data_IF_289274002548
#
_entry.id   IF_289274002548
#
_cell.length_a   1.000
_cell.length_b   1.000
_cell.length_c   1.000
_cell.angle_alpha   90.00
_cell.angle_beta   90.00
_cell.angle_gamma   90.00
#
_symmetry.space_group_name_H-M   'P 1'
#
loop_
_entity.id
_entity.type
_entity.pdbx_description
1 polymer ?
#
# COMPACT_ATOMS: atom_id res chain seq x y z
N UNK A 1 12.44 -48.30 -12.14
CA UNK A 1 11.51 -47.26 -12.08
C UNK A 1 12.23 -46.45 -10.74
N UNK A 2 12.58 -45.17 -11.08
CA UNK A 2 12.98 -44.41 -9.59
C UNK A 2 11.90 -43.93 -8.75
N UNK A 3 11.59 -44.17 -7.44
CA UNK A 3 10.62 -44.08 -6.56
C UNK A 3 10.60 -42.65 -6.35
N UNK A 4 9.25 -41.96 -6.92
CA UNK A 4 9.71 -40.26 -6.29
C UNK A 4 9.95 -39.77 -4.70
N UNK A 5 10.75 -38.53 -5.12
CA UNK A 5 11.37 -37.87 -3.99
C UNK A 5 10.41 -37.37 -3.15
N UNK A 6 9.85 -38.07 -2.33
CA UNK A 6 9.17 -37.32 -1.50
C UNK A 6 9.70 -36.05 -0.19
N UNK A 7 8.78 -35.16 -0.67
CA UNK A 7 9.46 -33.89 0.23
C UNK A 7 8.83 -34.04 1.53
N UNK A 8 9.74 -33.38 2.49
CA UNK A 8 9.53 -34.73 3.89
C UNK A 8 8.17 -33.06 4.56
N UNK A 9 7.46 -32.42 4.19
CA UNK A 9 6.21 -31.52 4.92
C UNK A 9 4.89 -31.50 4.36
N UNK A 10 4.52 -32.85 3.28
CA UNK A 10 3.00 -32.79 2.69
C UNK A 10 2.89 -34.32 2.89
N UNK A 11 1.99 -34.73 3.40
CA UNK A 11 1.74 -35.99 3.59
C UNK A 11 0.04 -35.89 2.41
N UNK A 12 0.40 -34.81 0.50
CA UNK A 12 -0.65 -35.33 0.10
C UNK A 12 0.21 -35.15 -1.45
N UNK A 13 -0.59 -36.12 -2.39
CA UNK A 13 -0.09 -36.41 -3.82
C UNK A 13 0.54 -34.79 -3.89
N UNK A 14 1.26 -34.32 -4.90
CA UNK A 14 1.74 -33.63 -5.69
C UNK A 14 0.99 -32.96 -6.73
N UNK A 15 0.31 -34.17 -7.19
CA UNK A 15 -0.63 -34.23 -8.55
C UNK A 15 -1.91 -33.33 -8.21
N UNK A 16 -2.15 -33.23 -6.40
CA UNK A 16 -3.31 -32.72 -5.93
C UNK A 16 -3.31 -31.13 -6.08
N UNK A 17 -2.02 -30.93 -6.09
CA UNK A 17 -2.04 -29.16 -6.18
C UNK A 17 -2.28 -28.90 -7.41
N UNK A 18 -3.29 -27.66 -7.48
CA UNK A 18 -3.29 -26.91 -8.91
C UNK A 18 -2.47 -26.28 -8.68
N UNK A 19 -1.50 -26.41 -10.26
CA UNK A 19 -0.73 -25.84 -10.73
C UNK A 19 -0.40 -24.51 -11.00
N UNK A 20 -1.77 -23.81 -10.90
CA UNK A 20 -2.06 -22.62 -10.73
C UNK A 20 -1.93 -22.18 -9.66
N UNK A 21 -2.11 -22.36 -8.46
CA UNK A 21 -2.57 -21.92 -6.96
C UNK A 21 -0.66 -22.25 -6.40
N UNK A 22 0.49 -23.11 -6.89
CA UNK A 22 1.87 -23.37 -6.73
C UNK A 22 2.28 -22.03 -7.75
N UNK A 23 1.84 -21.65 -8.58
CA UNK A 23 2.34 -20.48 -9.70
C UNK A 23 2.10 -19.24 -8.45
N UNK A 24 0.92 -19.25 -8.31
CA UNK A 24 0.41 -17.44 -7.31
C UNK A 24 0.98 -17.51 -6.21
N UNK A 25 1.30 -18.93 -5.45
CA UNK A 25 2.30 -18.89 -4.50
C UNK A 25 3.85 -18.28 -4.02
N UNK A 26 4.12 -19.14 -5.28
CA UNK A 26 5.90 -18.64 -5.72
C UNK A 26 6.00 -17.58 -6.19
N UNK A 27 4.82 -16.25 -6.71
CA UNK A 27 4.52 -15.11 -6.92
C UNK A 27 5.52 -14.13 -6.17
N UNK A 28 6.38 -13.38 -6.80
CA UNK A 28 7.45 -11.99 -6.22
C UNK A 28 6.26 -11.17 -5.68
N UNK A 29 6.73 -10.09 -4.75
CA UNK A 29 5.61 -8.98 -4.42
C UNK A 29 6.25 -8.39 -5.10
N UNK A 30 5.41 -7.75 -6.33
CA UNK A 30 6.40 -6.51 -7.78
C UNK A 30 5.46 -5.60 -7.87
N UNK A 31 6.16 -4.20 -8.25
CA UNK A 31 5.21 -2.95 -8.14
C UNK A 31 4.11 -3.12 -8.55
N UNK A 32 3.48 -3.93 -9.81
CA UNK A 32 2.41 -4.17 -10.74
C UNK A 32 1.42 -5.07 -9.17
N UNK A 33 1.76 -5.84 -8.75
CA UNK A 33 1.31 -7.09 -7.54
C UNK A 33 0.66 -5.62 -6.22
N UNK A 34 1.60 -4.43 -6.04
CA UNK A 34 1.45 -3.37 -4.97
C UNK A 34 -0.19 -2.85 -5.93
N UNK A 35 0.58 -2.45 -6.96
CA UNK A 35 -0.66 -1.30 -7.57
C UNK A 35 -2.00 -2.24 -7.32
N UNK A 36 -2.20 -3.26 -7.75
CA UNK A 36 -3.16 -4.02 -7.83
C UNK A 36 -3.60 -4.35 -6.27
N UNK A 37 -3.46 -4.40 -5.20
CA UNK A 37 -3.69 -4.48 -3.68
C UNK A 37 -4.05 -3.09 -3.67
N UNK A 38 -3.32 -2.08 -3.82
CA UNK A 38 -3.71 -0.74 -3.70
C UNK A 38 -5.16 -0.34 -4.21
N UNK A 39 -5.32 -0.96 -5.77
CA UNK A 39 -6.33 -0.53 -6.21
C UNK A 39 -7.35 -1.11 -5.78
N UNK A 40 -7.49 -2.11 -5.67
CA UNK A 40 -8.65 -3.43 -4.96
C UNK A 40 -9.38 -3.05 -3.77
N UNK A 41 -8.20 -2.68 -2.58
CA UNK A 41 -8.47 -2.11 -1.53
C UNK A 41 -9.15 -0.61 -1.07
N UNK A 42 -8.94 0.35 -2.39
CA UNK A 42 -9.30 1.44 -2.35
C UNK A 42 -11.00 1.55 -2.89
N UNK A 43 -11.33 0.50 -3.93
CA UNK A 43 -12.22 0.48 -4.69
C UNK A 43 -13.31 -0.32 -3.27
N UNK A 44 -12.43 -0.82 -2.30
CA UNK A 44 -13.78 -1.73 -1.26
C UNK A 44 -14.17 -0.17 -0.23
N UNK A 45 -12.92 0.15 -0.14
CA UNK A 45 -13.47 0.95 1.01
C UNK A 45 -14.24 2.16 0.11
N UNK A 46 -14.13 2.86 -1.18
CA UNK A 46 -14.98 3.49 -1.66
C UNK A 46 -16.40 3.14 -1.56
N UNK A 47 -16.85 1.73 -1.80
CA UNK A 47 -17.82 0.67 -1.83
C UNK A 47 -18.37 1.08 0.05
N UNK A 48 -17.51 1.08 1.07
CA UNK A 48 -17.94 0.95 1.96
C UNK A 48 -18.37 2.23 2.59
N UNK A 49 -17.66 3.11 2.04
CA UNK A 49 -17.88 4.90 2.13
C UNK A 49 -19.21 5.22 1.78
N UNK A 50 -19.32 4.83 0.58
CA UNK A 50 -21.11 5.13 -0.34
C UNK A 50 -22.40 4.36 0.42
N UNK A 51 -21.97 3.20 1.11
CA UNK A 51 -22.76 2.57 1.82
C UNK A 51 -23.42 3.07 3.59
N UNK A 52 -22.11 3.66 4.06
CA UNK A 52 -22.10 4.57 4.95
C UNK A 52 -23.19 5.45 4.84
N UNK A 53 -22.99 6.56 3.56
CA UNK A 53 -23.85 7.63 3.16
C UNK A 53 -25.24 7.47 2.68
N UNK A 54 -25.33 6.27 2.12
CA UNK A 54 -26.76 5.76 1.73
C UNK A 54 -27.81 5.59 2.98
N UNK A 55 -27.34 5.00 3.87
CA UNK A 55 -27.52 4.61 5.16
C UNK A 55 -28.02 5.96 6.13
N UNK A 56 -27.60 7.20 5.45
CA UNK A 56 -27.60 8.43 6.32
C UNK A 56 -28.57 9.50 5.12
N UNK A 57 -29.58 10.03 4.83
CA UNK A 57 -30.35 10.40 4.27
C UNK A 57 -30.18 10.95 2.50
N UNK A 58 -30.98 11.20 1.78
CA UNK A 58 -30.39 11.38 0.60
C UNK A 58 -30.05 13.01 0.57
N UNK A 59 -29.20 13.75 1.14
CA UNK A 59 -28.47 14.87 0.21
C UNK A 59 -27.03 15.65 1.25
N UNK A 60 -25.87 15.29 0.57
CA UNK A 60 -25.01 16.07 0.16
C UNK A 60 -24.02 15.41 -0.97
N UNK A 61 -23.89 16.02 -2.13
CA UNK A 61 -23.18 15.84 -3.36
C UNK A 61 -22.02 16.29 -2.73
N UNK A 62 -20.95 15.73 -1.48
CA UNK A 62 -19.73 16.22 -1.46
C UNK A 62 -18.79 15.71 -2.14
N UNK A 63 -18.36 16.52 -3.45
CA UNK A 63 -17.65 15.80 -4.43
C UNK A 63 -15.95 15.85 -3.95
N UNK A 64 -16.01 13.99 -3.43
CA UNK A 64 -14.72 13.68 -3.57
C UNK A 64 -13.56 13.80 -4.32
N UNK A 65 -13.42 14.77 -5.58
CA UNK A 65 -12.97 14.75 -6.22
C UNK A 65 -11.18 15.30 -6.27
N UNK A 66 -10.91 16.04 -5.59
CA UNK A 66 -9.78 17.01 -6.03
C UNK A 66 -8.41 15.80 -4.93
N UNK A 67 -8.75 15.45 -3.66
CA UNK A 67 -7.32 14.44 -3.36
C UNK A 67 -7.32 13.17 -3.62
N UNK A 68 -8.01 12.67 -4.38
CA UNK A 68 -7.67 10.89 -4.12
C UNK A 68 -5.92 10.92 -5.05
N UNK A 69 -5.57 11.50 -6.38
CA UNK A 69 -4.26 10.98 -6.56
C UNK A 69 -3.36 10.86 -5.53
N UNK A 70 -3.33 11.85 -4.25
CA UNK A 70 -2.20 12.01 -3.24
C UNK A 70 -2.63 11.18 -2.56
N UNK A 71 -3.79 11.12 -1.95
CA UNK A 71 -4.05 9.70 -0.97
C UNK A 71 -3.39 8.73 -1.81
N UNK A 72 -3.94 8.45 -2.56
CA UNK A 72 -3.54 6.85 -3.60
C UNK A 72 -2.21 6.36 -3.29
N UNK A 73 -1.25 7.50 -3.72
CA UNK A 73 0.27 7.65 -3.74
C UNK A 73 0.53 7.40 -2.14
N UNK A 74 0.00 8.00 -1.34
CA UNK A 74 0.25 7.75 0.45
C UNK A 74 0.29 6.41 0.88
N UNK A 75 -0.99 5.81 0.10
CA UNK A 75 -1.31 4.46 0.34
C UNK A 75 -0.72 2.99 -0.15
N UNK A 76 0.05 3.77 -1.31
CA UNK A 76 0.67 2.87 -2.15
C UNK A 76 2.12 2.55 -1.64
N UNK A 77 2.45 3.73 -1.02
CA UNK A 77 4.00 3.81 -0.24
C UNK A 77 4.01 3.02 1.34
N UNK A 78 2.48 3.16 1.49
CA UNK A 78 2.66 2.40 2.88
C UNK A 78 2.54 0.90 2.65
N UNK A 79 1.87 0.44 1.64
CA UNK A 79 1.74 -0.65 1.49
C UNK A 79 2.93 -1.27 1.29
N UNK A 80 3.85 -0.78 0.34
CA UNK A 80 5.38 -1.09 -0.02
C UNK A 80 5.71 -1.24 1.37
N UNK A 81 5.77 -0.23 2.04
CA UNK A 81 6.45 0.03 3.52
C UNK A 81 6.17 -1.42 4.36
N UNK A 82 4.63 -1.43 4.78
CA UNK A 82 4.48 -2.48 5.46
C UNK A 82 4.94 -3.61 4.88
N UNK A 83 4.63 -4.11 3.97
CA UNK A 83 4.87 -5.47 3.28
C UNK A 83 6.52 -6.00 3.08
N UNK A 84 7.09 -5.02 3.18
CA UNK A 84 9.17 -4.77 3.20
C UNK A 84 9.09 -4.88 4.86
N UNK A 85 8.39 -4.27 5.75
CA UNK A 85 9.23 -4.36 7.29
C UNK A 85 9.00 -5.72 7.94
N UNK A 86 7.53 -6.19 7.43
CA UNK A 86 6.81 -6.90 7.99
C UNK A 86 7.35 -8.22 7.47
N UNK A 87 7.41 -8.66 6.34
CA UNK A 87 8.10 -9.48 5.77
C UNK A 87 7.45 -10.63 5.19
N UNK A 88 6.31 -9.98 4.38
CA UNK A 88 4.88 -10.25 4.20
C UNK A 88 5.30 -11.31 3.15
N UNK A 89 5.00 -12.53 2.95
CA UNK A 89 4.61 -13.86 1.90
C UNK A 89 3.54 -13.21 1.41
N UNK A 90 3.84 -13.58 -0.11
CA UNK A 90 2.89 -12.88 -1.46
C UNK A 90 1.56 -14.04 -0.54
N UNK A 91 1.40 -15.37 -0.44
CA UNK A 91 0.43 -16.25 -0.11
C UNK A 91 -0.78 -15.30 0.82
N UNK A 92 0.60 -14.82 2.33
CA UNK A 92 -0.02 -13.93 2.88
C UNK A 92 -0.86 -12.81 2.63
N UNK A 93 -0.64 -12.50 1.58
CA UNK A 93 -1.55 -11.05 0.94
C UNK A 93 -2.76 -11.90 0.10
N UNK A 94 -2.10 -12.66 -0.55
CA UNK A 94 -3.57 -13.61 -1.38
C UNK A 94 -5.00 -13.86 -0.39
N UNK A 95 -4.32 -14.34 0.82
CA UNK A 95 -5.39 -14.36 1.98
C UNK A 95 -5.86 -13.13 2.52
N UNK A 96 -4.99 -12.18 2.42
CA UNK A 96 -5.75 -10.83 3.40
C UNK A 96 -6.54 -10.09 1.90
N UNK A 97 -6.09 -10.32 0.59
CA UNK A 97 -7.38 -10.03 -0.59
C UNK A 97 -8.58 -11.09 -0.42
N UNK A 98 -8.98 -11.61 0.07
CA UNK A 98 -9.70 -13.07 0.21
C UNK A 98 -10.47 -12.12 1.25
N UNK A 99 -9.83 -11.95 2.67
CA UNK A 99 -10.37 -10.80 3.36
C UNK A 99 -10.96 -10.16 3.36
N UNK A 100 -10.25 -8.95 2.69
CA UNK A 100 -10.99 -7.65 1.95
C UNK A 100 -12.20 -8.69 0.87
N UNK A 101 -12.60 -9.17 -0.06
CA UNK A 101 -12.97 -9.71 -0.55
C UNK A 101 -14.65 -9.75 0.02
N UNK A 102 -14.64 -10.59 1.22
CA UNK A 102 -15.18 -11.03 1.99
C UNK A 102 -16.29 -10.14 3.04
N UNK A 103 -14.87 -9.51 3.34
CA UNK A 103 -15.61 -8.56 4.27
C UNK A 103 -16.23 -7.27 3.47
N UNK A 104 -16.09 -6.58 2.31
CA UNK A 104 -16.28 -5.67 1.12
C UNK A 104 -18.27 -5.68 2.04
N UNK A 105 -19.13 -6.64 1.76
CA UNK A 105 -20.46 -6.74 1.80
C UNK A 105 -20.66 -5.78 3.17
N UNK A 106 -20.06 -6.09 3.85
CA UNK A 106 -20.30 -5.62 5.78
C UNK A 106 -19.29 -4.45 6.20
N UNK A 107 -18.37 -4.35 5.68
CA UNK A 107 -17.30 -3.09 5.95
C UNK A 107 -18.74 -1.43 5.73
N UNK A 108 -18.50 -1.22 6.98
CA UNK A 108 -19.18 0.36 7.02
C UNK A 108 -17.97 1.34 7.63
N UNK A 109 -17.89 2.33 6.75
CA UNK A 109 -16.91 2.99 7.46
C UNK A 109 -17.13 4.65 7.90
N UNK A 110 -17.12 4.59 9.09
CA UNK A 110 -17.61 5.65 9.53
C UNK A 110 -16.50 7.01 9.97
N UNK A 111 -15.09 6.28 9.73
CA UNK A 111 -14.25 7.34 9.81
C UNK A 111 -12.96 7.46 8.25
N UNK A 112 -13.27 8.44 7.70
CA UNK A 112 -12.56 8.55 5.83
C UNK A 112 -10.81 8.48 6.22
N UNK A 113 -10.51 9.05 7.71
CA UNK A 113 -9.54 8.92 7.65
C UNK A 113 -8.75 7.43 8.10
N UNK A 114 -7.55 7.38 6.79
CA UNK A 114 -6.85 6.46 7.30
C UNK A 114 -7.29 5.14 6.42
N UNK A 115 -8.65 5.22 5.56
CA UNK A 115 -9.73 3.99 5.44
C UNK A 115 -8.91 2.85 4.90
N UNK A 116 -8.55 3.05 3.95
CA UNK A 116 -7.50 1.96 2.85
C UNK A 116 -6.23 1.60 3.76
N UNK A 117 -5.77 2.32 4.59
CA UNK A 117 -4.08 1.95 5.32
C UNK A 117 -5.37 1.12 6.70
N UNK A 118 -6.02 1.24 7.41
CA UNK A 118 -7.15 0.44 7.89
C UNK A 118 -7.14 -0.49 7.16
N UNK A 119 -8.13 -0.78 6.66
CA UNK A 119 -8.85 -1.88 6.01
C UNK A 119 -7.96 -3.34 5.46
N UNK A 120 -6.62 -2.37 5.02
CA UNK A 120 -5.19 -3.22 4.75
C UNK A 120 -4.91 -3.91 5.84
N UNK A 121 -4.30 -2.71 6.38
CA UNK A 121 -3.42 -3.56 7.59
C UNK A 121 -4.22 -4.09 8.64
N UNK A 122 -5.64 -4.12 8.58
CA UNK A 122 -6.46 -4.99 9.76
C UNK A 122 -6.57 -6.78 9.07
N UNK A 123 -6.83 -6.44 7.38
CA UNK A 123 -6.77 -7.86 7.11
C UNK A 123 -5.44 -8.39 6.79
N UNK A 124 -4.49 -7.50 6.42
CA UNK A 124 -2.80 -8.24 6.38
C UNK A 124 -2.58 -8.91 7.96
N UNK A 125 -3.01 -8.22 8.86
CA UNK A 125 -2.37 -8.85 10.11
C UNK A 125 -3.06 -10.24 10.64
N UNK A 126 -4.55 -10.10 10.31
CA UNK A 126 -5.42 -11.34 10.25
C UNK A 126 -4.87 -12.86 9.50
N UNK A 127 -4.59 -12.19 8.12
CA UNK A 127 -3.73 -13.53 7.29
C UNK A 127 -2.45 -13.89 7.93
N UNK A 128 -1.52 -12.92 8.24
CA UNK A 128 -0.10 -13.47 8.43
C UNK A 128 -0.46 -14.08 10.17
N UNK A 129 -1.58 -13.59 11.09
CA UNK A 129 -1.61 -14.92 12.03
C UNK A 129 -2.49 -15.93 11.36
N UNK A 130 -3.21 -15.98 10.04
CA UNK A 130 -3.77 -17.40 10.36
C UNK A 130 -2.91 -18.67 8.91
N UNK A 131 -1.60 -17.77 8.69
CA UNK A 131 -1.00 -18.27 7.33
C UNK A 131 0.79 -18.85 7.87
N UNK A 132 0.93 -18.22 9.28
CA UNK A 132 2.34 -18.27 9.25
C UNK A 132 2.29 -18.83 11.21
N UNK A 133 2.85 -20.13 11.51
CA UNK A 133 3.43 -20.26 12.67
C UNK A 133 3.92 -19.64 13.94
N UNK A 134 4.72 -18.69 13.42
CA UNK A 134 5.40 -17.52 14.15
C UNK A 134 5.04 -16.01 13.32
N UNK A 135 4.26 -15.13 14.26
CA UNK A 135 3.50 -14.14 13.48
C UNK A 135 4.12 -12.58 14.34
N UNK A 136 4.35 -11.98 13.89
CA UNK A 136 4.08 -10.33 14.67
C UNK A 136 3.23 -10.04 15.61
N UNK A 137 3.66 -9.87 16.67
CA UNK A 137 2.61 -9.57 17.68
C UNK A 137 2.61 -8.05 17.37
N UNK A 138 1.49 -7.49 17.83
CA UNK A 138 0.66 -6.24 17.48
C UNK A 138 1.64 -4.85 17.56
N UNK A 139 2.83 -5.08 18.60
CA UNK A 139 3.53 -4.49 19.14
C UNK A 139 4.42 -4.07 17.63
N UNK A 140 5.16 -5.35 17.38
CA UNK A 140 5.98 -4.67 15.93
C UNK A 140 5.32 -4.48 15.15
N UNK A 141 3.83 -4.93 14.95
CA UNK A 141 3.11 -4.22 13.55
C UNK A 141 2.83 -2.63 13.59
N UNK A 142 2.90 -2.16 14.43
CA UNK A 142 3.07 -0.41 15.30
C UNK A 142 4.28 -0.50 14.18
N UNK A 143 5.44 -0.91 14.73
CA UNK A 143 6.85 -0.32 13.95
C UNK A 143 6.88 -0.56 12.46
N UNK A 144 6.46 -1.43 12.19
CA UNK A 144 5.90 -1.77 11.00
C UNK A 144 5.39 -0.72 10.08
N UNK A 145 4.17 0.26 10.56
CA UNK A 145 3.69 0.57 9.99
C UNK A 145 4.05 2.26 10.14
N UNK A 146 4.42 2.28 10.99
CA UNK A 146 5.36 4.05 11.27
C UNK A 146 4.09 5.00 11.52
N UNK A 147 2.75 4.83 11.37
CA UNK A 147 1.49 5.04 11.51
C UNK A 147 0.41 5.73 12.57
N UNK A 148 0.75 4.03 12.71
CA UNK A 148 -0.50 3.31 14.18
C UNK A 148 0.31 2.98 15.21
N UNK A 149 -0.47 3.77 16.46
CA UNK A 149 0.52 2.90 17.51
C UNK A 149 -0.36 1.79 17.86
N UNK A 150 0.62 1.18 19.01
CA UNK A 150 -0.27 -0.51 19.08
C UNK A 150 -1.21 -0.17 19.43
N UNK A 151 -2.02 0.46 20.00
CA UNK A 151 -3.56 0.40 20.68
C UNK A 151 -4.21 0.79 19.43
N UNK A 152 -4.05 1.61 18.10
CA UNK A 152 -4.40 1.63 16.77
C UNK A 152 -4.65 0.41 16.43
N UNK A 153 -3.50 -0.32 16.22
CA UNK A 153 -3.41 -1.80 15.75
C UNK A 153 -4.39 -2.58 15.87
N UNK A 154 -4.54 -2.69 17.48
CA UNK A 154 -4.80 -3.94 18.26
C UNK A 154 -6.53 -3.81 18.02
N UNK A 155 -6.87 -2.40 17.51
CA UNK A 155 -7.93 -1.66 17.31
C UNK A 155 -8.76 -1.87 16.03
N UNK A 156 -7.74 -2.07 14.93
CA UNK A 156 -7.91 -2.22 13.41
C UNK A 156 -7.82 -3.66 13.41
N UNK A 157 -7.20 -4.47 13.98
CA UNK A 157 -7.30 -5.86 13.81
C UNK A 157 -8.77 -6.50 14.55
N UNK A 158 -8.84 -6.16 15.80
CA UNK A 158 -10.33 -5.98 16.59
C UNK A 158 -11.69 -5.94 15.15
N UNK A 159 -11.99 -4.67 14.55
CA UNK A 159 -12.88 -3.84 13.93
C UNK A 159 -12.60 -4.99 12.64
N UNK A 160 -11.60 -5.03 12.32
CA UNK A 160 -11.88 -6.12 11.02
C UNK A 160 -12.14 -7.47 11.23
N UNK A 161 -11.85 -8.16 12.26
CA UNK A 161 -12.34 -9.61 12.58
C UNK A 161 -13.86 -9.46 13.05
N UNK A 162 -14.06 -8.26 13.40
CA UNK A 162 -15.86 -8.06 13.43
C UNK A 162 -16.18 -7.89 12.27
N UNK A 163 -15.71 -7.33 11.29
CA UNK A 163 -16.07 -7.02 9.97
C UNK A 163 -16.11 -8.44 9.23
N UNK A 164 -15.38 -9.36 9.73
CA UNK A 164 -15.11 -11.12 9.21
C UNK A 164 -16.23 -11.38 9.28
N UNK A 165 -16.91 -11.25 11.12
CA UNK A 165 -17.80 -11.99 11.70
C UNK A 165 -17.04 -13.47 11.96
N UNK A 166 -15.15 -13.04 12.68
CA UNK A 166 -14.89 -14.45 12.77
C UNK A 166 -14.83 -15.85 12.32
N UNK A 167 -15.08 -15.26 10.87
CA UNK A 167 -15.29 -16.54 9.41
C UNK A 167 -13.88 -16.46 8.93
N UNK A 168 -12.51 -16.79 9.67
CA UNK A 168 -11.67 -17.10 8.91
C UNK A 168 -10.90 -18.11 8.19
N UNK A 169 -11.52 -19.12 8.05
CA UNK A 169 -11.53 -20.09 7.39
C UNK A 169 -11.66 -19.50 5.55
N UNK A 170 -10.18 -20.25 5.29
CA UNK A 170 -9.88 -19.72 3.50
C UNK A 170 -9.99 -20.98 3.08
N UNK A 171 -10.62 -20.94 1.57
CA UNK A 171 -10.71 -22.36 0.47
C UNK A 171 -9.77 -21.48 -0.74
N UNK A 172 -9.50 -23.12 -1.01
CA UNK A 172 -8.85 -22.71 -2.16
C UNK A 172 -9.56 -21.72 -3.70
N UNK A 173 -11.04 -21.66 -3.49
CA UNK A 173 -11.75 -21.01 -4.45
C UNK A 173 -11.39 -19.24 -4.46
N UNK A 174 -11.11 -19.18 -2.71
CA UNK A 174 -11.40 -17.73 -2.55
C UNK A 174 -10.00 -17.05 -2.94
N UNK A 175 -8.71 -17.89 -3.24
CA UNK A 175 -7.86 -17.43 -3.45
C UNK A 175 -7.55 -17.17 -4.78
N UNK A 176 -8.31 -18.19 -5.67
CA UNK A 176 -8.47 -18.19 -7.13
C UNK A 176 -8.64 -17.25 -7.30
N UNK A 177 -9.66 -16.31 -6.73
CA UNK A 177 -10.83 -15.37 -7.08
C UNK A 177 -9.82 -13.99 -7.47
N UNK A 178 -8.67 -13.81 -6.84
CA UNK A 178 -7.59 -12.89 -7.34
C UNK A 178 -7.10 -13.21 -8.56
N UNK A 179 -6.69 -14.32 -8.63
CA UNK A 179 -5.60 -14.64 -9.86
C UNK A 179 -6.29 -14.06 -11.15
N UNK A 180 -6.60 -13.81 -11.74
CA UNK A 180 -7.51 -13.03 -13.31
C UNK A 180 -6.10 -12.06 -12.83
N UNK A 181 -7.12 -11.14 -11.64
CA UNK A 181 -6.59 -9.64 -11.39
C UNK A 181 -5.28 -9.76 -11.90
N UNK A 182 -3.72 -10.40 -10.92
CA UNK A 182 -2.64 -10.19 -10.86
C UNK A 182 -2.43 -10.98 -11.74
N UNK A 183 -2.94 -11.73 -12.68
CA UNK A 183 -2.15 -12.06 -13.79
C UNK A 183 -2.06 -10.66 -15.05
N UNK A 184 -3.37 -10.02 -15.29
CA UNK A 184 -3.56 -8.85 -15.76
C UNK A 184 -2.57 -7.64 -15.50
N UNK A 185 -2.64 -7.84 -13.95
CA UNK A 185 -1.78 -6.59 -13.56
C UNK A 185 -0.18 -7.00 -13.87
N UNK A 186 0.18 -8.49 -13.95
CA UNK A 186 1.61 -8.77 -14.23
C UNK A 186 1.97 -8.68 -15.72
N UNK A 187 1.28 -9.01 -16.71
CA UNK A 187 1.01 -8.82 -18.00
C UNK A 187 1.37 -7.18 -18.44
N UNK A 188 -0.17 -6.59 -17.96
CA UNK A 188 -0.28 -5.25 -18.71
C UNK A 188 1.05 -4.30 -17.92
N UNK A 189 2.11 -4.91 -17.17
CA UNK A 189 3.43 -3.89 -16.65
C UNK A 189 4.62 -3.89 -17.98
N UNK A 190 4.29 -4.39 -19.20
CA UNK A 190 5.04 -4.36 -20.19
C UNK A 190 5.84 -2.84 -20.09
N UNK A 191 7.32 -2.27 -20.36
CA UNK A 191 7.46 -1.18 -19.81
C UNK A 191 6.73 -0.55 -21.27
N UNK A 192 5.88 0.46 -21.28
CA UNK A 192 5.77 1.71 -22.08
C UNK A 192 7.21 1.99 -22.75
N UNK A 193 7.57 1.21 -23.64
CA UNK A 193 8.69 1.83 -23.95
C UNK A 193 8.44 2.84 -24.85
N UNK A 194 8.96 4.22 -24.20
CA UNK A 194 8.61 5.65 -24.91
C UNK A 194 9.10 5.60 -26.40
N UNK A 195 8.21 4.91 -27.20
CA UNK A 195 8.95 5.63 -28.70
C UNK A 195 8.45 6.89 -28.49
N UNK A 196 9.64 7.45 -28.64
CA UNK A 196 9.68 8.97 -29.34
C UNK A 196 9.75 9.44 -30.76
N UNK A 197 8.44 9.37 -31.00
CA UNK A 197 8.33 9.68 -32.67
C UNK A 197 9.53 10.15 -33.46
N UNK A 198 9.56 10.18 -34.18
CA UNK A 198 10.81 10.68 -35.27
C UNK A 198 10.42 12.10 -35.51
N UNK A 199 11.41 12.91 -34.85
CA UNK A 199 11.32 14.56 -34.99
C UNK A 199 11.41 14.65 -36.80
N UNK A 200 10.71 14.85 -37.78
CA UNK A 200 10.92 15.33 -38.68
C UNK A 200 11.26 16.25 -38.80
N UNK A 201 12.38 17.13 -39.71
CA UNK A 201 12.82 17.43 -40.10
C UNK A 201 12.50 19.07 -39.92
N UNK A 202 12.82 20.07 -39.38
CA UNK A 202 12.75 21.51 -40.24
C UNK A 202 13.70 22.71 -39.86
N UNK A 203 14.81 22.55 -41.19
CA UNK A 203 15.33 23.46 -41.52
C UNK A 203 15.67 24.85 -40.73
N UNK A 204 17.18 24.78 -40.58
CA UNK A 204 17.58 26.19 -40.03
C UNK A 204 17.31 27.17 -40.59
N UNK A 205 17.07 28.15 -40.08
CA UNK A 205 17.64 29.63 -40.61
C UNK A 205 17.89 30.40 -39.58
N UNK A 206 19.40 30.92 -39.29
CA UNK A 206 19.74 32.33 -38.43
C UNK A 206 19.05 33.55 -39.35
N UNK A 207 18.85 34.71 -39.01
CA UNK A 207 19.53 36.00 -39.16
C UNK A 207 19.99 36.96 -37.71
N UNK A 208 21.92 37.00 -38.19
CA UNK A 208 22.20 38.00 -37.31
C UNK A 208 21.68 39.68 -37.29
N UNK A 209 21.78 40.02 -36.01
CA UNK A 209 22.69 41.23 -36.01
C UNK A 209 22.57 42.25 -34.95
N UNK A 210 23.34 42.42 -34.01
CA UNK A 210 23.56 43.66 -33.25
C UNK A 210 22.63 45.14 -32.69
N UNK A 211 22.44 44.87 -31.60
CA UNK A 211 23.16 46.60 -31.01
C UNK A 211 23.30 46.24 -29.53
N UNK A 212 24.21 46.43 -28.54
CA UNK A 212 24.75 47.98 -28.32
C UNK A 212 25.00 48.22 -26.80
N UNK A 213 25.66 48.28 -25.62
CA UNK A 213 26.22 49.17 -24.70
C UNK A 213 25.64 49.46 -23.36
N UNK A 214 26.21 48.55 -22.62
CA UNK A 214 26.70 48.92 -21.33
C UNK A 214 25.79 49.83 -19.99
N UNK A 215 25.39 49.28 -18.68
CA UNK A 215 26.11 50.08 -18.02
C UNK A 215 25.42 49.48 -16.30
N UNK A 216 26.88 49.80 -15.21
CA UNK A 216 26.18 49.60 -13.53
C UNK A 216 25.44 48.76 -13.11
N UNK A 217 25.62 47.68 -12.05
CA UNK A 217 26.71 48.21 -10.98
C UNK A 217 25.73 47.13 -9.71
N UNK A 218 26.92 46.95 -8.69
CA UNK A 218 26.25 46.66 -7.49
C UNK A 218 26.04 45.15 -6.96
N UNK A 219 27.39 44.61 -6.48
CA UNK A 219 27.18 43.38 -6.16
C UNK A 219 27.50 43.67 -4.71
N UNK A 220 26.46 43.00 -3.33
CA UNK A 220 26.52 42.77 -2.01
C UNK A 220 27.35 41.63 -1.89
N UNK A 221 28.68 40.92 -0.99
CA UNK A 221 29.09 40.21 -0.24
C UNK A 221 27.44 40.01 0.95
N UNK A 222 28.26 38.71 1.15
CA UNK A 222 27.37 38.39 2.80
C UNK A 222 28.18 37.70 3.78
N UNK A 223 28.79 37.89 4.46
CA UNK A 223 29.60 37.45 5.56
C UNK A 223 28.82 37.47 6.55
N UNK A 224 29.40 35.93 7.62
CA UNK A 224 28.27 36.41 8.90
C UNK A 224 28.61 36.84 10.06
N UNK A 225 27.54 37.22 10.86
CA UNK A 225 28.27 37.88 12.46
C UNK A 225 27.02 36.44 13.54
N UNK A 226 27.32 35.88 14.07
CA UNK A 226 27.08 35.22 15.54
C UNK A 226 27.05 37.15 16.69
N UNK A 227 26.62 36.89 17.56
CA UNK A 227 27.10 36.19 19.29
C UNK A 227 26.56 35.81 19.91
N UNK A 228 27.13 35.67 21.20
CA UNK A 228 26.71 34.53 22.19
C UNK A 228 25.75 35.88 23.29
N UNK A 229 24.74 35.01 23.94
CA UNK A 229 24.71 35.60 25.10
C UNK A 229 24.14 34.23 25.92
N UNK A 230 25.17 34.02 26.95
CA UNK A 230 24.94 33.21 28.18
C UNK A 230 23.86 33.64 29.47
N UNK A 231 22.86 32.86 29.87
CA UNK A 231 22.79 32.96 31.16
C UNK A 231 21.77 31.53 32.00
N UNK A 232 22.42 31.07 32.98
CA UNK A 232 21.82 29.94 33.60
C UNK A 232 20.48 30.32 34.71
N UNK A 233 20.18 29.25 34.90
CA UNK A 233 19.74 29.45 36.57
C UNK A 233 19.17 28.00 36.59
N UNK A 234 20.03 27.43 38.00
CA UNK A 234 19.55 26.57 39.10
C UNK A 234 18.07 26.06 39.00
N UNK A 235 17.82 24.63 39.26
CA UNK A 235 16.64 23.91 39.66
C UNK A 235 16.95 23.49 40.95
N UNK A 236 16.01 23.50 42.23
CA UNK A 236 16.22 23.04 43.29
C UNK A 236 14.97 21.32 43.49
N UNK A 237 15.53 20.79 44.29
CA UNK A 237 15.09 19.26 44.84
C UNK A 237 13.85 19.72 45.99
N UNK A 238 12.90 19.06 45.74
CA UNK A 238 11.98 18.60 47.22
C UNK A 238 11.19 17.88 46.95
N UNK A 239 10.72 17.06 48.32
CA UNK A 239 11.20 16.37 49.24
C UNK A 239 11.25 14.71 49.23
#
# INVERSE_FOLDING_TARGET
>A
SPAPAMHAVSLVDPTSHYPALMQLVNTKISDPVIAYIVDCVSETVDYGLERADSASSPQTSRGHSRTRPSSHQRFYTFVCTVLSDARVSFPTVLVALAYIARGCPRLRIGIEKYASERVFLGALIIASKYTQDSTLRNVHWAQCTRLFSTRDVCRIEYDFLTVLGWKLAVREEDLLAHREGFLAAALNSSPRTHIRPPMEGLVATRPHTHHRRASSGSVPDLEPSSPQSSEGSVSPPTP
#
